data_IF_304024759022
#
_entry.id   IF_304024759022
#
_cell.length_a   1.000
_cell.length_b   1.000
_cell.length_c   1.000
_cell.angle_alpha   90.00
_cell.angle_beta   90.00
_cell.angle_gamma   90.00
#
_symmetry.space_group_name_H-M   'P 1'
#
loop_
_entity.id
_entity.type
_entity.pdbx_description
1 polymer ?
#
# COMPACT_ATOMS: atom_id res chain seq x y z
N UNK A 1 -6.16 -27.22 -29.95
CA UNK A 1 -6.42 -27.08 -30.82
C UNK A 1 -6.94 -25.49 -30.14
N UNK A 2 -6.17 -24.56 -29.62
CA UNK A 2 -7.01 -23.05 -29.18
C UNK A 2 -5.79 -22.19 -29.51
N UNK A 3 -5.35 -22.14 -30.57
CA UNK A 3 -4.71 -20.88 -31.47
C UNK A 3 -6.05 -19.24 -31.21
N UNK A 4 -6.25 -18.88 -30.08
CA UNK A 4 -6.45 -17.68 -29.80
C UNK A 4 -5.43 -16.93 -30.48
N UNK A 5 -5.60 -16.53 -31.91
CA UNK A 5 -5.09 -15.32 -32.23
C UNK A 5 -5.11 -13.98 -31.67
N UNK A 6 -4.26 -14.21 -31.03
CA UNK A 6 -3.36 -12.60 -30.03
C UNK A 6 -2.21 -13.06 -29.91
N UNK A 7 -1.29 -11.31 -30.51
CA UNK A 7 -0.23 -11.21 -31.11
C UNK A 7 0.29 -11.60 -29.54
N UNK A 8 1.57 -11.61 -29.65
CA UNK A 8 2.77 -11.26 -27.67
C UNK A 8 1.45 -9.83 -27.36
N UNK A 9 2.26 -10.01 -26.07
CA UNK A 9 1.83 -8.82 -24.75
C UNK A 9 3.11 -7.88 -25.09
N UNK A 10 3.10 -6.39 -24.88
CA UNK A 10 4.58 -5.64 -24.28
C UNK A 10 3.92 -5.21 -23.61
N UNK A 11 4.81 -4.89 -22.44
CA UNK A 11 4.39 -4.08 -21.48
C UNK A 11 5.99 -3.40 -20.57
N UNK A 12 5.62 -1.90 -19.93
CA UNK A 12 6.96 -1.44 -19.07
C UNK A 12 6.69 -1.67 -17.47
N UNK A 13 8.34 -2.61 -17.02
CA UNK A 13 8.37 -2.82 -15.75
C UNK A 13 8.50 -1.35 -14.97
N UNK A 14 9.26 -0.30 -15.52
CA UNK A 14 9.60 0.39 -14.58
C UNK A 14 8.82 1.45 -14.55
N UNK A 15 8.89 2.55 -13.62
CA UNK A 15 8.23 3.19 -13.69
C UNK A 15 8.34 4.53 -15.09
N UNK A 16 7.23 5.23 -15.33
CA UNK A 16 7.62 6.25 -16.32
C UNK A 16 8.15 7.50 -15.52
N UNK A 17 8.96 8.18 -16.42
CA UNK A 17 10.06 9.44 -16.47
C UNK A 17 11.15 9.33 -16.36
N UNK A 18 11.84 10.03 -15.99
CA UNK A 18 13.52 9.86 -16.47
C UNK A 18 14.61 9.19 -15.59
N UNK A 19 14.92 7.70 -16.51
CA UNK A 19 15.89 7.01 -15.59
C UNK A 19 16.90 6.47 -16.62
N UNK A 20 18.29 6.18 -15.44
CA UNK A 20 18.85 5.66 -16.72
C UNK A 20 18.56 4.36 -17.55
N UNK A 21 17.80 3.23 -16.91
CA UNK A 21 17.54 1.91 -17.71
C UNK A 21 16.19 1.90 -17.49
N UNK A 22 14.99 2.07 -18.68
CA UNK A 22 14.04 1.40 -18.72
C UNK A 22 13.91 -0.41 -19.06
N UNK A 23 12.97 -1.21 -18.04
CA UNK A 23 12.66 -2.88 -18.39
C UNK A 23 11.50 -2.97 -19.28
N UNK A 24 11.66 -3.09 -20.24
CA UNK A 24 10.40 -3.99 -21.11
C UNK A 24 10.42 -5.07 -21.10
N UNK A 25 9.19 -5.53 -21.21
CA UNK A 25 8.60 -6.82 -21.14
C UNK A 25 7.48 -7.66 -22.31
N UNK A 26 8.22 -8.35 -22.80
CA UNK A 26 7.10 -8.96 -24.00
C UNK A 26 7.18 -10.34 -24.05
N UNK A 27 5.96 -11.38 -24.07
CA UNK A 27 5.77 -12.58 -23.47
C UNK A 27 4.55 -12.77 -24.13
N UNK A 28 4.04 -14.39 -23.92
CA UNK A 28 3.44 -14.80 -24.77
C UNK A 28 3.39 -15.34 -26.04
N UNK A 29 2.46 -16.25 -26.69
CA UNK A 29 2.62 -16.63 -28.23
C UNK A 29 3.05 -15.52 -29.52
N UNK A 30 4.68 -15.98 -29.40
CA UNK A 30 5.16 -14.69 -30.69
C UNK A 30 6.18 -13.98 -30.10
N UNK A 31 6.14 -14.18 -28.81
CA UNK A 31 7.13 -12.95 -28.30
C UNK A 31 8.55 -12.88 -28.84
N UNK A 32 9.06 -14.47 -28.40
CA UNK A 32 10.51 -14.50 -29.17
C UNK A 32 10.65 -14.21 -30.57
N UNK A 33 10.09 -14.22 -31.59
CA UNK A 33 10.06 -13.83 -33.06
C UNK A 33 9.52 -12.62 -32.80
N UNK A 34 9.15 -11.78 -32.09
CA UNK A 34 8.47 -10.54 -32.68
C UNK A 34 9.90 -9.59 -32.20
N UNK A 35 10.02 -10.29 -30.95
CA UNK A 35 11.42 -9.68 -30.47
C UNK A 35 12.70 -9.73 -31.46
N UNK A 36 12.90 -10.97 -31.47
CA UNK A 36 14.40 -11.61 -32.45
C UNK A 36 14.32 -10.39 -33.76
N UNK A 37 12.81 -10.69 -34.33
CA UNK A 37 13.13 -9.64 -35.54
C UNK A 37 13.36 -8.18 -35.56
N UNK A 38 13.15 -7.74 -34.39
CA UNK A 38 13.37 -6.45 -33.89
C UNK A 38 14.55 -5.81 -33.48
N UNK A 39 15.15 -7.35 -33.06
CA UNK A 39 16.74 -6.55 -32.26
C UNK A 39 18.21 -6.91 -33.56
N UNK A 40 18.84 -6.33 -33.14
CA UNK A 40 19.80 -6.35 -33.99
C UNK A 40 21.61 -6.60 -32.88
N UNK A 41 21.78 -8.14 -33.09
CA UNK A 41 23.25 -8.55 -32.08
C UNK A 41 24.15 -7.31 -32.55
N UNK A 42 25.11 -6.72 -31.47
CA UNK A 42 26.16 -5.96 -31.51
C UNK A 42 26.95 -6.94 -31.88
N UNK A 43 27.00 -8.29 -31.59
CA UNK A 43 28.12 -9.16 -32.38
C UNK A 43 27.48 -10.38 -31.53
N UNK A 44 27.87 -11.65 -32.35
CA UNK A 44 27.31 -13.25 -32.36
C UNK A 44 26.29 -13.23 -32.72
N UNK A 45 25.19 -14.33 -31.89
CA UNK A 45 24.19 -14.83 -32.20
C UNK A 45 22.90 -13.94 -32.04
N UNK A 46 21.69 -13.83 -33.11
CA UNK A 46 20.30 -13.39 -32.95
C UNK A 46 19.74 -14.00 -31.12
N UNK A 47 18.55 -13.68 -30.73
CA UNK A 47 17.66 -14.16 -29.63
C UNK A 47 17.63 -15.35 -29.86
N UNK A 48 16.77 -15.67 -30.42
CA UNK A 48 16.10 -17.44 -31.07
C UNK A 48 17.21 -18.14 -31.28
N UNK A 49 18.13 -17.83 -31.44
CA UNK A 49 19.61 -19.03 -31.26
C UNK A 49 20.59 -18.66 -30.13
N UNK A 50 19.80 -17.48 -29.10
CA UNK A 50 20.57 -17.77 -27.86
C UNK A 50 20.40 -18.69 -26.59
N UNK A 51 20.39 -19.25 -25.64
CA UNK A 51 20.38 -19.99 -24.70
C UNK A 51 19.43 -19.35 -23.73
N UNK A 52 18.04 -19.44 -23.30
CA UNK A 52 17.73 -18.88 -22.08
C UNK A 52 18.39 -18.33 -21.04
N UNK A 53 18.10 -17.39 -20.18
CA UNK A 53 19.21 -16.36 -19.30
C UNK A 53 20.17 -16.26 -19.43
N UNK A 54 20.75 -15.98 -20.51
CA UNK A 54 22.14 -15.34 -21.07
C UNK A 54 21.39 -14.11 -21.52
N UNK A 55 22.30 -12.74 -21.35
CA UNK A 55 22.22 -11.93 -22.07
C UNK A 55 22.81 -11.77 -23.21
N UNK A 56 22.07 -10.66 -23.83
CA UNK A 56 22.62 -10.49 -25.35
C UNK A 56 22.81 -8.60 -25.82
N UNK A 57 23.70 -8.23 -25.88
CA UNK A 57 24.26 -6.62 -25.89
C UNK A 57 23.91 -6.49 -27.98
N UNK A 58 22.99 -5.48 -28.12
CA UNK A 58 22.50 -5.06 -29.49
C UNK A 58 21.47 -3.81 -29.64
N UNK A 59 20.89 -3.63 -31.19
CA UNK A 59 20.19 -2.42 -30.86
C UNK A 59 18.75 -3.15 -31.33
N UNK A 60 17.60 -2.68 -30.60
CA UNK A 60 16.33 -2.64 -30.83
C UNK A 60 15.51 -1.30 -31.39
N UNK A 61 15.10 -1.95 -32.33
CA UNK A 61 14.06 -0.49 -33.17
C UNK A 61 13.95 -1.02 -34.70
N UNK A 62 12.90 -0.06 -35.02
CA UNK A 62 12.22 -0.38 -36.45
C UNK A 62 13.80 0.94 -37.66
N UNK A 63 14.12 1.61 -36.98
CA UNK A 63 15.59 2.16 -38.00
C UNK A 63 16.45 2.08 -37.06
N UNK A 64 17.30 3.35 -36.03
CA UNK A 64 18.61 3.49 -35.49
C UNK A 64 18.68 2.47 -34.07
N UNK A 65 17.11 2.63 -33.38
CA UNK A 65 17.25 1.79 -32.51
C UNK A 65 17.90 2.31 -30.98
N UNK A 66 17.53 1.84 -30.11
CA UNK A 66 18.15 2.18 -28.87
C UNK A 66 19.03 0.97 -28.95
N UNK A 67 20.13 0.88 -27.97
CA UNK A 67 21.13 0.22 -27.33
C UNK A 67 20.83 -0.49 -26.09
N UNK A 68 20.28 -2.27 -26.44
CA UNK A 68 19.90 -2.65 -25.57
C UNK A 68 20.51 -4.06 -25.44
N UNK A 69 19.92 -4.20 -23.47
CA UNK A 69 20.58 -5.52 -23.13
C UNK A 69 19.31 -6.54 -23.39
N UNK A 70 18.79 -7.80 -23.87
CA UNK A 70 17.91 -8.60 -23.79
C UNK A 70 18.09 -9.61 -23.59
N UNK A 71 17.46 -10.18 -22.53
CA UNK A 71 17.55 -11.41 -22.13
C UNK A 71 16.53 -12.68 -22.36
N UNK A 72 16.55 -13.87 -23.24
CA UNK A 72 15.40 -14.50 -23.23
C UNK A 72 14.99 -15.79 -21.82
N UNK A 73 14.05 -15.43 -21.98
CA UNK A 73 13.33 -16.24 -20.24
C UNK A 73 12.36 -17.30 -21.00
N UNK A 74 13.14 -18.17 -20.18
CA UNK A 74 12.02 -19.52 -20.05
C UNK A 74 11.29 -19.54 -18.93
N UNK A 75 10.16 -20.47 -19.02
CA UNK A 75 9.07 -20.74 -18.11
C UNK A 75 7.39 -19.83 -18.49
N UNK A 76 6.39 -19.99 -17.70
CA UNK A 76 5.24 -19.65 -17.93
C UNK A 76 5.22 -18.02 -17.02
N UNK A 77 4.91 -16.97 -17.62
CA UNK A 77 5.34 -16.92 -19.30
C UNK A 77 6.59 -16.74 -19.65
N UNK A 78 7.10 -17.22 -20.22
CA UNK A 78 8.26 -17.05 -21.53
C UNK A 78 8.00 -16.01 -22.29
N UNK A 79 9.06 -15.44 -22.61
CA UNK A 79 9.21 -14.46 -23.38
C UNK A 79 10.58 -13.45 -23.57
N UNK A 80 11.00 -12.47 -24.00
CA UNK A 80 12.32 -11.29 -23.41
C UNK A 80 11.84 -10.30 -23.00
N UNK A 81 13.05 -10.05 -21.40
CA UNK A 81 13.27 -8.92 -20.86
C UNK A 81 14.21 -8.19 -21.91
N UNK A 82 13.80 -6.94 -21.89
CA UNK A 82 14.67 -5.76 -22.74
C UNK A 82 14.85 -5.00 -22.03
N UNK A 83 16.18 -4.32 -21.63
CA UNK A 83 16.68 -3.39 -20.75
C UNK A 83 17.38 -2.02 -21.57
N UNK A 84 16.70 -1.31 -22.10
CA UNK A 84 17.47 0.21 -22.40
C UNK A 84 17.19 1.06 -21.91
N UNK A 85 17.52 2.29 -22.43
CA UNK A 85 17.65 3.95 -21.95
C UNK A 85 16.60 3.87 -21.33
N UNK A 86 16.66 4.71 -19.77
CA UNK A 86 14.90 5.38 -19.36
C UNK A 86 14.37 6.59 -19.67
N UNK A 87 14.90 6.94 -21.37
CA UNK A 87 14.57 8.23 -21.83
C UNK A 87 13.33 7.87 -22.31
N UNK A 88 11.91 8.49 -22.04
CA UNK A 88 10.95 8.34 -22.76
C UNK A 88 10.60 8.30 -24.23
N UNK A 89 11.85 8.81 -25.45
CA UNK A 89 11.90 8.03 -26.86
C UNK A 89 12.67 6.97 -26.77
N UNK A 90 13.47 6.51 -26.19
CA UNK A 90 14.09 5.40 -26.23
C UNK A 90 13.22 4.41 -25.86
N UNK A 91 12.72 4.39 -24.57
CA UNK A 91 11.41 3.35 -24.56
C UNK A 91 10.62 3.33 -25.43
N UNK A 92 10.22 4.17 -26.28
CA UNK A 92 9.21 4.47 -27.29
C UNK A 92 9.89 3.72 -28.62
N UNK A 93 11.16 3.97 -28.79
CA UNK A 93 11.27 3.42 -29.72
C UNK A 93 11.56 1.36 -29.90
N UNK A 94 11.79 1.24 -28.58
CA UNK A 94 11.62 -0.15 -28.40
C UNK A 94 10.28 -0.95 -28.15
N UNK A 95 9.33 -0.26 -27.65
CA UNK A 95 8.11 -0.77 -27.54
C UNK A 95 7.43 -0.45 -29.07
N UNK A 96 7.50 0.55 -29.61
CA UNK A 96 6.92 0.62 -31.11
C UNK A 96 7.29 -0.30 -31.76
N UNK A 97 8.80 -0.60 -32.25
CA UNK A 97 9.49 -2.05 -32.68
C UNK A 97 8.56 -2.89 -32.45
N UNK A 98 8.03 -3.48 -31.15
CA UNK A 98 7.33 -4.46 -30.85
C UNK A 98 6.08 -4.95 -31.37
N UNK A 99 5.27 -3.56 -31.16
CA UNK A 99 4.03 -3.37 -31.82
C UNK A 99 4.15 -3.40 -33.40
N UNK A 100 5.01 -3.12 -34.01
CA UNK A 100 5.11 -3.20 -35.44
C UNK A 100 5.15 -4.21 -35.98
N UNK A 101 5.92 -6.01 -34.82
CA UNK A 101 6.07 -6.78 -34.97
C UNK A 101 4.67 -7.76 -34.39
N UNK A 102 3.83 -7.42 -34.08
CA UNK A 102 2.40 -7.41 -33.96
C UNK A 102 1.96 -7.77 -32.05
N UNK A 103 3.00 -7.32 -31.15
CA UNK A 103 2.89 -6.89 -30.18
C UNK A 103 1.76 -5.66 -29.72
N UNK A 104 1.04 -6.63 -28.76
CA UNK A 104 0.13 -5.66 -27.67
C UNK A 104 0.52 -4.71 -26.68
N UNK A 105 0.23 -3.88 -26.57
CA UNK A 105 0.88 -2.87 -25.38
C UNK A 105 -0.50 -3.16 -24.26
N UNK A 106 -0.35 -3.85 -23.04
CA UNK A 106 -0.67 -3.68 -21.79
C UNK A 106 -0.18 -3.06 -20.60
N UNK A 107 -1.05 -2.91 -19.91
CA UNK A 107 -0.76 -2.60 -18.46
C UNK A 107 0.52 -3.68 -17.92
N UNK A 108 1.51 -3.00 -16.81
CA UNK A 108 2.18 -4.45 -16.23
C UNK A 108 1.50 -5.21 -15.08
N UNK A 109 0.52 -4.65 -14.67
CA UNK A 109 -0.78 -5.32 -13.75
C UNK A 109 -0.84 -6.55 -15.02
N UNK A 110 -0.96 -6.84 -16.28
CA UNK A 110 -1.22 -8.29 -16.88
C UNK A 110 0.16 -8.84 -17.04
N UNK A 111 1.07 -8.36 -16.62
CA UNK A 111 1.95 -9.45 -17.17
C UNK A 111 2.37 -10.21 -15.84
N UNK A 112 2.12 -9.21 -14.43
CA UNK A 112 1.85 -10.01 -13.26
C UNK A 112 0.93 -11.12 -12.76
N UNK A 113 -0.12 -10.97 -13.22
CA UNK A 113 -1.27 -11.86 -13.65
C UNK A 113 -1.26 -13.31 -13.81
N UNK A 114 -0.67 -12.57 -15.54
CA UNK A 114 0.03 -13.81 -16.22
C UNK A 114 1.64 -14.63 -15.41
N UNK A 115 2.09 -14.00 -14.84
CA UNK A 115 3.08 -14.51 -14.11
C UNK A 115 3.17 -15.37 -12.96
N UNK A 116 1.93 -15.05 -11.90
CA UNK A 116 1.83 -15.21 -10.70
C UNK A 116 0.71 -16.60 -10.64
N UNK A 117 1.17 -17.43 -9.81
CA UNK A 117 0.20 -18.41 -9.37
C UNK A 117 -0.90 -18.01 -8.81
N UNK A 118 -1.43 -16.56 -8.24
CA UNK A 118 -2.76 -16.62 -7.81
C UNK A 118 -2.94 -14.97 -8.07
N UNK A 119 -4.27 -14.19 -8.14
CA UNK A 119 -4.52 -13.15 -7.78
C UNK A 119 -4.52 -12.78 -6.63
N UNK A 120 -3.93 -13.12 -5.63
CA UNK A 120 -3.19 -12.24 -4.31
C UNK A 120 -1.99 -12.47 -4.65
N UNK A 121 -1.00 -13.17 -5.08
CA UNK A 121 0.43 -12.92 -5.67
C UNK A 121 0.59 -11.65 -6.24
N UNK A 122 -0.34 -11.43 -7.41
CA UNK A 122 0.03 -10.58 -8.31
C UNK A 122 -0.51 -8.91 -7.55
N UNK A 123 -1.76 -9.45 -6.75
CA UNK A 123 -2.20 -8.16 -6.05
C UNK A 123 -1.15 -7.45 -4.95
N UNK A 124 -0.53 -8.51 -4.58
CA UNK A 124 1.07 -8.20 -3.11
C UNK A 124 2.04 -8.17 -4.23
N UNK A 125 2.70 -8.01 -5.15
CA UNK A 125 3.58 -7.40 -5.99
C UNK A 125 2.88 -6.19 -6.64
N UNK A 126 2.18 -6.07 -6.82
CA UNK A 126 1.55 -4.74 -6.98
C UNK A 126 1.69 -3.95 -6.23
N UNK A 127 0.97 -4.00 -4.41
CA UNK A 127 0.93 -2.82 -3.36
C UNK A 127 2.56 -2.63 -2.85
N UNK A 128 3.14 -3.89 -3.10
CA UNK A 128 4.74 -3.87 -2.98
C UNK A 128 5.52 -2.74 -3.31
N UNK A 129 5.57 -2.59 -4.69
CA UNK A 129 5.76 -1.05 -5.05
C UNK A 129 5.10 0.12 -4.78
N UNK A 130 4.24 0.20 -4.53
CA UNK A 130 3.76 1.27 -3.54
C UNK A 130 3.89 1.08 -1.72
N UNK A 131 4.72 0.41 -1.59
CA UNK A 131 4.85 0.08 0.00
C UNK A 131 6.10 1.37 0.50
N UNK A 132 5.18 1.99 1.21
CA UNK A 132 6.08 3.64 2.38
C UNK A 132 6.77 3.35 3.35
N UNK A 133 7.09 1.55 3.62
CA UNK A 133 7.81 1.68 4.80
C UNK A 133 8.52 0.20 4.54
N UNK A 134 9.29 0.05 5.52
CA UNK A 134 10.15 -1.56 5.63
C UNK A 134 8.97 -2.60 5.75
N UNK A 135 7.95 -2.42 7.20
CA UNK A 135 7.38 -3.48 8.00
C UNK A 135 6.18 -3.66 6.87
N UNK A 136 5.81 -2.31 5.78
CA UNK A 136 4.80 -2.65 4.86
C UNK A 136 5.37 -3.88 3.48
N UNK A 137 6.82 -3.27 3.32
CA UNK A 137 7.42 -4.46 2.49
C UNK A 137 7.49 -5.59 2.61
N UNK A 138 7.89 -5.98 3.92
CA UNK A 138 7.92 -6.85 4.55
C UNK A 138 6.83 -8.18 4.62
N UNK A 139 5.66 -7.58 5.25
CA UNK A 139 4.52 -8.22 5.20
C UNK A 139 4.07 -8.16 3.10
N UNK A 140 4.19 -7.47 3.08
CA UNK A 140 3.50 -7.90 1.45
C UNK A 140 4.41 -8.62 0.84
N UNK A 141 5.92 -8.90 0.48
CA UNK A 141 6.21 -9.91 0.48
C UNK A 141 6.33 -11.46 1.03
N UNK A 142 5.85 -11.65 1.91
CA UNK A 142 5.32 -12.68 2.58
C UNK A 142 4.23 -12.96 1.68
N UNK A 143 3.19 -12.06 1.81
CA UNK A 143 2.04 -12.59 0.46
C UNK A 143 2.14 -12.40 -0.65
N UNK A 144 3.21 -11.82 -1.55
CA UNK A 144 3.93 -12.11 -2.42
C UNK A 144 4.18 -13.25 -2.71
N UNK A 145 5.14 -14.36 -1.91
CA UNK A 145 5.55 -15.11 -1.63
C UNK A 145 4.73 -16.48 -1.25
N UNK A 146 3.09 -16.02 -1.58
CA UNK A 146 2.16 -16.87 -0.78
C UNK A 146 1.24 -17.83 0.50
N UNK A 147 1.76 -16.52 1.24
CA UNK A 147 1.31 -17.10 2.82
C UNK A 147 0.05 -16.92 2.84
N UNK A 148 -0.73 -15.93 2.40
CA UNK A 148 -2.33 -16.05 2.32
C UNK A 148 -2.87 -16.80 0.95
N UNK A 149 -2.72 -17.45 -0.18
CA UNK A 149 -2.47 -18.50 -0.77
C UNK A 149 -2.44 -19.57 0.54
N UNK A 150 -1.45 -20.24 0.72
CA UNK A 150 -1.47 -21.26 1.70
C UNK A 150 -2.32 -20.94 2.82
N UNK A 151 -2.85 -19.58 3.72
CA UNK A 151 -4.03 -19.81 4.44
C UNK A 151 -5.65 -20.00 3.53
N UNK A 152 -5.60 -19.27 2.72
CA UNK A 152 -7.14 -19.99 1.77
C UNK A 152 -6.85 -20.96 1.49
N UNK A 153 -5.46 -22.21 0.90
CA UNK A 153 -5.89 -23.61 0.97
C UNK A 153 -6.14 -24.47 2.17
N UNK A 154 -5.46 -23.96 3.45
CA UNK A 154 -5.82 -24.70 4.14
C UNK A 154 -7.45 -24.48 5.12
N UNK A 155 -8.24 -23.53 4.83
CA UNK A 155 -9.18 -23.05 4.91
C UNK A 155 -10.50 -23.83 4.25
N UNK A 156 -9.90 -24.00 2.63
CA UNK A 156 -10.75 -24.74 2.00
C UNK A 156 -10.13 -26.15 2.21
N UNK A 157 -9.36 -27.08 2.46
CA UNK A 157 -9.21 -28.12 3.08
C UNK A 157 -10.18 -28.22 4.78
N UNK A 158 -10.19 -27.22 5.42
CA UNK A 158 -10.66 -27.10 6.69
C UNK A 158 -12.33 -27.35 6.53
N UNK A 159 -12.79 -26.53 5.47
CA UNK A 159 -14.19 -26.11 5.33
C UNK A 159 -14.64 -28.24 4.64
N UNK A 160 -13.93 -28.72 3.94
CA UNK A 160 -13.88 -29.80 3.30
C UNK A 160 -13.67 -30.81 4.51
N UNK A 161 -13.04 -30.87 5.25
CA UNK A 161 -13.16 -32.02 6.45
C UNK A 161 -13.99 -31.38 7.52
N UNK A 162 -14.70 -30.37 7.40
CA UNK A 162 -15.43 -30.46 8.42
C UNK A 162 -14.86 -29.69 9.59
N UNK A 163 -14.20 -29.41 9.89
CA UNK A 163 -12.96 -28.93 11.01
C UNK A 163 -13.30 -27.84 11.61
N UNK A 164 -13.97 -27.86 13.21
CA UNK A 164 -14.12 -27.36 13.60
C UNK A 164 -13.33 -25.68 13.78
N UNK A 165 -12.36 -26.18 13.86
CA UNK A 165 -11.28 -24.68 14.08
C UNK A 165 -11.23 -23.79 12.56
N UNK A 166 -11.90 -24.23 11.70
CA UNK A 166 -12.28 -22.93 10.16
C UNK A 166 -12.46 -22.08 10.61
N UNK A 167 -13.83 -22.01 11.42
CA UNK A 167 -14.23 -20.73 11.73
C UNK A 167 -13.29 -19.51 12.48
N UNK A 168 -12.57 -20.40 13.37
CA UNK A 168 -11.91 -19.20 14.41
C UNK A 168 -11.15 -18.81 13.59
N UNK A 169 -9.82 -19.93 12.27
CA UNK A 169 -9.29 -19.19 11.65
C UNK A 169 -9.44 -18.29 10.64
N UNK A 170 -10.39 -18.33 9.98
CA UNK A 170 -11.37 -17.21 9.37
C UNK A 170 -11.58 -16.19 9.95
N UNK A 171 -12.12 -16.16 10.96
CA UNK A 171 -12.14 -14.71 11.87
C UNK A 171 -10.71 -14.26 12.61
N UNK A 172 -9.81 -14.99 12.59
CA UNK A 172 -8.30 -14.52 12.90
C UNK A 172 -7.93 -14.16 11.82
N UNK A 173 -8.17 -14.62 10.57
CA UNK A 173 -7.69 -13.70 9.04
C UNK A 173 -8.24 -12.80 8.90
N UNK A 174 -9.87 -12.59 9.19
CA UNK A 174 -10.51 -11.46 9.46
C UNK A 174 -9.38 -10.28 10.12
N UNK A 175 -9.49 -10.40 11.40
CA UNK A 175 -8.87 -9.20 11.77
C UNK A 175 -7.80 -8.84 12.05
N UNK A 176 -6.95 -9.68 11.13
CA UNK A 176 -4.97 -9.26 10.66
C UNK A 176 -5.74 -8.41 9.01
N UNK A 177 -7.09 -8.57 8.56
CA UNK A 177 -6.96 -7.74 7.43
C UNK A 177 -7.20 -6.46 7.97
N UNK A 178 -7.74 -5.81 8.96
CA UNK A 178 -7.65 -4.50 8.99
C UNK A 178 -6.65 -3.89 9.28
N UNK A 179 -5.58 -4.52 9.75
CA UNK A 179 -3.79 -4.29 9.42
C UNK A 179 -4.01 -4.33 7.71
N UNK A 180 -3.97 -5.31 7.03
CA UNK A 180 -3.61 -5.52 5.87
C UNK A 180 -4.19 -4.20 4.74
N UNK A 181 -5.36 -3.62 4.93
CA UNK A 181 -5.72 -2.31 4.48
C UNK A 181 -5.34 -1.56 4.66
N UNK A 182 -4.48 -1.30 5.34
CA UNK A 182 -3.92 0.20 5.87
C UNK A 182 -2.55 -0.18 5.33
N UNK A 183 -1.76 -1.43 5.11
CA UNK A 183 -0.68 -0.60 4.56
C UNK A 183 -0.44 -0.28 3.69
N UNK A 184 -1.25 0.15 2.20
CA UNK A 184 -0.46 0.98 1.20
C UNK A 184 -1.43 2.20 1.34
N UNK A 185 -1.95 2.48 1.86
CA UNK A 185 -3.51 4.02 1.92
C UNK A 185 -2.76 4.66 3.22
N UNK A 186 -2.59 3.70 4.58
CA UNK A 186 -1.95 4.34 5.75
C UNK A 186 -2.85 4.49 6.84
N UNK A 187 -2.72 4.43 8.01
CA UNK A 187 -3.82 4.84 8.78
C UNK A 187 -3.88 6.01 8.64
N UNK A 188 -4.95 6.26 8.72
CA UNK A 188 -5.59 7.98 8.85
C UNK A 188 -5.64 8.72 10.79
N UNK A 189 -4.48 9.52 10.98
CA UNK A 189 -4.58 9.69 12.18
C UNK A 189 -4.91 11.45 12.10
N UNK A 190 -6.10 11.72 12.85
CA UNK A 190 -6.64 13.07 12.74
C UNK A 190 -6.12 14.01 14.00
N UNK A 191 -5.52 15.05 14.04
CA UNK A 191 -5.33 15.67 15.21
C UNK A 191 -6.46 16.70 15.65
N UNK A 192 -6.84 16.39 16.54
CA UNK A 192 -8.44 17.51 17.11
C UNK A 192 -7.70 18.34 18.48
N UNK A 193 -8.75 19.41 18.65
CA UNK A 193 -8.01 20.20 19.96
C UNK A 193 -8.67 22.06 19.29
N UNK A 194 -8.69 22.27 20.68
CA UNK A 194 -9.13 23.85 20.64
C UNK A 194 -7.96 24.41 20.18
N UNK A 195 -8.22 25.64 19.30
CA UNK A 195 -7.40 26.97 18.73
C UNK A 195 -6.20 26.98 19.86
N UNK A 196 -5.49 27.47 19.49
CA UNK A 196 -3.95 27.43 20.43
C UNK A 196 -3.10 26.44 21.02
N UNK A 197 -3.92 25.13 21.06
CA UNK A 197 -3.36 24.18 22.01
C UNK A 197 -1.78 23.94 21.43
N UNK A 198 -1.65 23.98 20.06
CA UNK A 198 -0.05 23.52 19.93
C UNK A 198 0.20 22.36 18.72
N UNK A 199 -1.79 22.41 17.65
CA UNK A 199 -1.76 21.53 16.89
C UNK A 199 -0.65 21.08 16.18
N UNK A 200 -0.73 22.45 15.44
CA UNK A 200 -0.03 22.37 14.00
C UNK A 200 1.57 22.31 14.34
N UNK A 201 2.17 22.96 15.80
CA UNK A 201 3.72 22.41 15.90
C UNK A 201 3.55 20.97 16.46
N UNK A 202 2.75 20.23 17.21
CA UNK A 202 3.06 19.07 17.10
C UNK A 202 2.84 18.10 15.80
N UNK A 203 1.87 18.74 14.75
CA UNK A 203 2.52 17.79 13.69
C UNK A 203 3.81 17.86 13.03
N UNK A 204 3.87 19.16 13.01
CA UNK A 204 5.21 19.10 12.17
C UNK A 204 6.84 18.29 13.31
N UNK A 205 6.78 18.68 14.12
CA UNK A 205 7.90 17.92 15.00
C UNK A 205 7.45 16.36 15.30
N UNK A 206 5.83 15.68 14.91
CA UNK A 206 6.17 14.37 14.66
C UNK A 206 6.10 14.20 13.17
N UNK A 207 6.08 14.80 12.45
CA UNK A 207 6.66 14.97 11.41
C UNK A 207 8.14 14.59 10.89
N UNK A 208 8.90 15.28 11.43
CA UNK A 208 10.44 15.75 11.34
C UNK A 208 10.88 14.39 12.33
N UNK A 209 9.99 14.09 13.39
CA UNK A 209 10.53 13.00 13.96
C UNK A 209 10.39 11.53 13.71
N UNK A 210 9.30 11.67 13.06
CA UNK A 210 8.92 10.14 12.91
C UNK A 210 9.91 9.60 11.67
N UNK A 211 10.80 8.69 11.35
CA UNK A 211 11.34 8.64 10.14
C UNK A 211 10.68 7.29 9.26
N UNK A 212 10.43 7.97 8.38
CA UNK A 212 10.27 6.96 7.10
C UNK A 212 9.86 7.71 5.58
N UNK A 213 10.75 7.87 4.87
CA UNK A 213 10.27 8.27 3.74
C UNK A 213 9.28 8.59 3.07
N UNK A 214 9.25 10.07 2.88
CA UNK A 214 8.47 11.23 2.20
C UNK A 214 8.51 10.35 1.14
N UNK A 215 7.66 10.25 0.13
CA UNK A 215 7.47 10.28 -1.19
C UNK A 215 6.36 11.05 -1.28
N UNK A 216 7.29 12.44 -2.03
CA UNK A 216 5.81 13.19 -2.88
C UNK A 216 5.23 12.42 -4.39
N UNK A 217 3.99 11.93 -3.66
CA UNK A 217 3.17 11.61 -4.94
C UNK A 217 2.42 13.05 -5.33
N UNK A 218 2.99 13.44 -6.28
CA UNK A 218 2.34 14.82 -7.14
C UNK A 218 1.15 14.31 -7.69
N UNK A 219 0.32 15.20 -6.50
CA UNK A 219 -1.16 14.95 -7.15
C UNK A 219 -2.46 15.74 -6.04
N UNK A 220 -2.75 17.08 -6.69
CA UNK A 220 -4.03 17.60 -6.71
C UNK A 220 -4.79 17.96 -5.17
N UNK A 221 -5.02 18.57 -4.79
CA UNK A 221 -5.04 20.14 -4.27
C UNK A 221 -5.84 20.75 -3.28
N UNK A 222 -5.14 21.78 -2.88
CA UNK A 222 -5.63 22.89 -2.33
C UNK A 222 -6.33 22.61 -0.41
N UNK A 223 -6.34 21.29 -0.27
CA UNK A 223 -7.12 21.20 1.06
C UNK A 223 -6.39 19.97 2.09
N UNK A 224 -6.53 20.51 3.54
CA UNK A 224 -6.08 20.34 4.44
C UNK A 224 -4.04 19.89 4.56
N UNK A 225 -3.19 20.00 5.82
CA UNK A 225 -1.79 20.17 5.44
C UNK A 225 -2.42 18.24 5.66
N UNK A 226 -1.95 17.60 4.77
CA UNK A 226 -1.90 16.05 5.16
C UNK A 226 -0.19 15.79 4.70
N UNK A 227 0.26 14.96 5.44
CA UNK A 227 1.78 14.43 5.58
C UNK A 227 1.70 12.65 6.04
N UNK A 228 2.44 12.17 5.30
CA UNK A 228 2.54 11.00 5.28
C UNK A 228 4.00 10.60 5.74
N UNK A 229 3.54 9.81 7.03
CA UNK A 229 4.96 9.62 7.57
C UNK A 229 4.79 8.06 8.49
N UNK A 230 5.47 7.49 9.44
CA UNK A 230 5.13 6.02 10.00
C UNK A 230 5.44 6.48 11.12
N UNK A 231 4.73 5.61 12.04
CA UNK A 231 4.82 5.48 13.57
C UNK A 231 5.34 3.79 13.78
N UNK A 232 6.57 3.22 14.52
CA UNK A 232 6.88 2.09 14.53
C UNK A 232 6.78 1.35 13.62
N UNK A 233 7.09 2.04 12.09
CA UNK A 233 7.03 1.21 10.90
C UNK A 233 5.52 0.89 10.00
N UNK A 234 4.91 1.36 11.12
CA UNK A 234 3.20 1.95 10.21
C UNK A 234 3.28 2.56 9.60
N UNK A 235 2.61 2.35 7.63
CA UNK A 235 2.39 3.51 7.24
C UNK A 235 0.75 4.60 8.26
N UNK A 236 1.11 5.56 8.64
CA UNK A 236 0.21 6.80 8.76
C UNK A 236 0.56 8.10 7.60
N UNK A 237 -1.40 8.47 7.67
CA UNK A 237 -1.64 9.85 7.20
C UNK A 237 -2.22 10.53 8.08
N UNK A 238 -0.80 11.51 8.78
CA UNK A 238 -1.30 12.54 9.58
C UNK A 238 -2.51 13.88 9.17
N UNK A 239 -3.61 14.40 9.38
CA UNK A 239 -4.78 14.81 8.89
C UNK A 239 -4.53 16.38 10.11
N UNK A 240 -4.29 17.63 9.59
CA UNK A 240 -4.45 18.65 10.67
C UNK A 240 -5.55 19.30 10.31
N UNK A 241 -6.63 19.25 11.53
CA UNK A 241 -8.09 20.01 11.31
C UNK A 241 -8.21 21.09 11.07
N UNK A 242 -7.02 21.83 12.04
CA UNK A 242 -7.08 23.30 12.15
C UNK A 242 -6.18 24.10 10.62
N UNK A 243 -5.64 23.67 10.45
CA UNK A 243 -5.26 23.95 8.46
C UNK A 243 -6.20 23.75 7.69
N UNK A 244 -7.28 23.85 7.87
CA UNK A 244 -8.34 24.13 7.16
C UNK A 244 -8.77 25.52 7.22
N UNK A 245 -8.53 25.99 8.50
CA UNK A 245 -9.22 27.50 8.87
C UNK A 245 -8.23 28.73 8.11
N UNK A 246 -7.14 28.66 8.05
CA UNK A 246 -6.75 30.01 7.16
C UNK A 246 -6.82 30.66 5.97
N UNK A 247 -7.66 29.94 5.25
CA UNK A 247 -8.23 30.11 3.97
C UNK A 247 -9.46 30.73 3.73
N UNK A 248 -9.70 31.84 4.16
CA UNK A 248 -10.62 32.56 3.94
C UNK A 248 -11.82 32.92 4.78
N UNK A 249 -12.34 34.21 5.63
CA UNK A 249 -13.27 34.50 6.52
C UNK A 249 -14.71 34.45 5.96
N UNK A 250 -15.12 33.36 5.47
CA UNK A 250 -16.57 33.14 5.10
C UNK A 250 -16.80 31.79 5.24
N UNK A 251 -16.19 30.83 5.97
CA UNK A 251 -16.48 29.36 5.87
C UNK A 251 -16.30 28.16 7.34
N UNK A 252 -17.00 29.14 8.40
CA UNK A 252 -16.81 29.20 9.53
C UNK A 252 -18.18 27.95 9.67
N UNK A 253 -18.84 27.77 9.03
CA UNK A 253 -20.10 25.86 9.08
C UNK A 253 -19.06 25.21 7.81
N UNK A 254 -18.83 25.38 7.09
CA UNK A 254 -18.10 24.30 6.08
C UNK A 254 -16.42 23.75 7.09
N UNK A 255 -16.18 24.78 7.64
CA UNK A 255 -15.18 24.64 8.52
C UNK A 255 -15.20 23.28 9.59
N UNK A 256 -16.65 23.44 10.10
CA UNK A 256 -16.50 22.46 11.41
C UNK A 256 -17.24 21.31 10.88
N UNK A 257 -18.14 21.55 9.55
CA UNK A 257 -18.89 19.53 8.92
C UNK A 257 -17.69 19.07 8.24
N UNK A 258 -16.65 19.81 7.47
CA UNK A 258 -15.49 19.12 7.19
C UNK A 258 -14.60 18.53 8.19
N UNK A 259 -14.37 19.49 9.42
CA UNK A 259 -13.31 18.45 10.73
C UNK A 259 -13.99 17.36 11.20
N UNK A 260 -15.44 17.30 11.43
CA UNK A 260 -16.39 16.65 11.40
C UNK A 260 -16.36 15.27 10.74
N UNK A 261 -16.42 15.51 9.45
CA UNK A 261 -16.40 14.23 8.48
C UNK A 261 -14.95 13.52 8.20
N UNK A 262 -13.80 14.65 8.38
CA UNK A 262 -12.12 14.14 8.56
C UNK A 262 -12.20 13.24 9.71
N UNK A 263 -12.87 13.46 10.85
CA UNK A 263 -12.53 12.70 12.20
C UNK A 263 -13.25 11.17 12.10
N UNK A 264 -14.93 11.04 11.86
CA UNK A 264 -15.35 10.46 11.06
C UNK A 264 -14.46 9.09 10.50
N UNK A 265 -13.64 9.85 9.00
CA UNK A 265 -12.56 8.85 8.77
C UNK A 265 -11.31 7.83 9.31
N UNK A 266 -11.21 9.22 10.60
CA UNK A 266 -9.89 8.63 11.30
C UNK A 266 -10.21 7.54 11.36
N UNK A 267 -8.89 6.40 11.59
CA UNK A 267 -8.54 5.26 12.47
C UNK A 267 -8.14 5.21 13.98
N UNK A 268 -7.51 7.02 14.61
CA UNK A 268 -7.49 7.33 15.61
C UNK A 268 -7.46 8.82 15.83
N UNK A 269 -8.29 9.36 16.50
CA UNK A 269 -7.64 10.58 17.09
C UNK A 269 -6.87 11.24 17.96
N UNK A 270 -6.01 12.02 17.69
CA UNK A 270 -5.32 12.86 18.62
C UNK A 270 -5.67 13.87 19.13
N UNK A 271 -6.17 14.10 20.37
CA UNK A 271 -7.10 15.05 21.05
C UNK A 271 -6.15 15.73 21.74
N UNK A 272 -5.52 16.86 20.93
CA UNK A 272 -4.67 17.99 21.95
C UNK A 272 -5.20 18.66 22.86
N UNK A 273 -4.57 18.56 24.04
CA UNK A 273 -5.08 19.94 24.91
C UNK A 273 -4.03 20.85 25.94
N UNK A 274 -4.23 21.85 25.54
CA UNK A 274 -3.14 22.76 26.48
C UNK A 274 -2.79 22.00 27.86
N UNK A 275 -1.87 21.76 28.29
CA UNK A 275 -1.44 21.57 29.98
C UNK A 275 -1.16 22.63 30.55
N UNK A 276 -0.79 23.53 30.04
CA UNK A 276 -0.57 25.05 30.68
C UNK A 276 -1.36 26.11 31.07
N UNK A 277 -3.26 26.06 30.63
CA UNK A 277 -4.05 26.58 31.02
C UNK A 277 -5.11 25.63 31.48
N UNK A 278 -5.59 26.11 32.59
CA UNK A 278 -6.83 25.52 33.12
C UNK A 278 -7.79 24.82 31.74
N UNK A 279 -8.46 23.05 32.38
CA UNK A 279 -9.23 23.22 31.44
C UNK A 279 -10.85 23.64 31.25
N UNK A 280 -11.14 23.86 30.03
CA UNK A 280 -12.05 24.26 29.29
C UNK A 280 -13.11 23.11 28.99
N UNK A 281 -14.09 23.14 29.19
CA UNK A 281 -15.59 22.63 28.84
C UNK A 281 -15.01 21.54 27.75
N UNK A 282 -15.30 22.68 26.46
CA UNK A 282 -14.97 22.06 25.75
C UNK A 282 -13.39 20.89 25.15
N UNK A 283 -12.52 21.27 26.45
CA UNK A 283 -11.24 19.93 26.41
C UNK A 283 -11.93 18.93 26.79
N UNK A 284 -12.80 18.60 27.72
CA UNK A 284 -13.65 17.38 27.62
C UNK A 284 -14.78 17.09 27.14
N UNK A 285 -15.23 17.43 26.53
CA UNK A 285 -16.40 17.17 25.41
C UNK A 285 -15.57 17.18 23.94
N UNK A 286 -14.78 17.13 23.70
CA UNK A 286 -14.26 16.71 22.30
C UNK A 286 -14.17 15.64 21.99
N UNK A 287 -15.76 15.44 21.46
CA UNK A 287 -16.35 14.08 21.33
C UNK A 287 -15.42 12.80 20.90
N UNK A 288 -15.71 12.00 21.62
CA UNK A 288 -15.34 10.28 21.91
C UNK A 288 -15.40 9.22 20.46
N UNK A 289 -16.00 9.63 19.47
CA UNK A 289 -17.03 8.79 18.67
C UNK A 289 -14.99 8.30 17.68
N UNK A 290 -14.87 6.91 18.48
CA UNK A 290 -13.98 6.04 18.26
C UNK A 290 -12.64 6.45 18.56
N UNK A 291 -11.43 5.30 18.30
CA UNK A 291 -10.43 5.56 18.64
C UNK A 291 -10.14 6.71 19.42
N UNK A 292 -9.23 7.80 20.54
CA UNK A 292 -8.81 8.38 20.66
C UNK A 292 -8.05 8.45 21.90
N UNK A 293 -6.60 9.07 21.56
CA UNK A 293 -5.43 9.12 22.15
C UNK A 293 -5.83 10.67 22.60
N UNK A 294 -5.13 10.72 24.26
CA UNK A 294 -5.03 11.89 24.68
C UNK A 294 -3.79 12.45 24.38
N UNK A 295 -3.37 13.59 24.32
CA UNK A 295 -2.25 14.42 24.11
C UNK A 295 -1.65 15.97 24.64
N UNK A 296 -1.68 15.92 25.98
CA UNK A 296 -1.07 16.99 26.87
C UNK A 296 0.10 17.74 26.86
N UNK A 297 0.20 18.66 26.26
CA UNK A 297 0.89 19.62 25.13
C UNK A 297 1.77 20.58 25.74
N UNK A 298 2.44 21.26 25.12
CA UNK A 298 3.67 22.31 25.82
C UNK A 298 3.72 21.77 27.70
N UNK A 299 4.59 20.37 27.27
CA UNK A 299 4.68 19.67 28.56
C UNK A 299 6.20 20.75 28.64
N UNK A 300 6.94 21.97 28.28
CA UNK A 300 7.72 22.42 28.29
C UNK A 300 7.61 23.90 29.22
N UNK A 301 6.15 23.82 29.72
CA UNK A 301 5.17 25.22 30.41
C UNK A 301 5.07 24.53 31.81
N UNK A 302 4.73 25.13 32.91
CA UNK A 302 4.22 24.74 34.19
C UNK A 302 2.70 24.15 33.84
N UNK A 303 2.96 23.31 34.65
CA UNK A 303 1.37 22.27 34.58
C UNK A 303 0.03 22.96 35.28
N UNK A 304 -1.31 23.28 34.78
CA UNK A 304 -2.24 24.08 35.47
C UNK A 304 -3.10 22.62 35.78
N UNK A 305 -2.90 21.32 35.41
CA UNK A 305 -3.45 20.26 35.55
C UNK A 305 -2.96 18.93 35.32
N UNK A 306 -3.41 17.69 35.95
CA UNK A 306 -2.48 16.65 36.06
C UNK A 306 -3.80 15.75 35.10
N UNK A 307 -2.80 14.85 34.20
CA UNK A 307 -3.56 13.84 33.17
C UNK A 307 -4.48 12.84 34.28
N UNK A 308 -4.50 12.33 35.18
CA UNK A 308 -4.84 11.67 35.94
C UNK A 308 -6.10 12.28 36.49
N UNK A 309 -6.05 13.35 37.30
CA UNK A 309 -7.45 14.25 37.59
C UNK A 309 -8.47 14.78 36.51
N UNK A 310 -7.43 15.22 35.32
CA UNK A 310 -8.84 15.62 34.17
C UNK A 310 -8.72 14.66 33.26
N UNK A 311 -8.61 13.52 33.29
CA UNK A 311 -9.17 12.45 32.12
C UNK A 311 -9.09 11.16 32.67
N UNK A 312 -8.59 10.30 33.87
CA UNK A 312 -8.97 9.18 34.38
C UNK A 312 -8.51 8.68 33.91
N UNK A 313 -8.61 6.96 33.36
CA UNK A 313 -8.36 6.19 33.16
C UNK A 313 -7.61 6.05 31.20
N UNK A 314 -8.14 7.55 30.78
CA UNK A 314 -7.92 7.50 29.33
C UNK A 314 -6.65 7.37 28.80
N UNK A 315 -6.15 6.89 28.25
CA UNK A 315 -4.68 7.20 27.44
C UNK A 315 -4.24 8.39 27.20
N UNK A 316 -3.34 8.76 27.85
CA UNK A 316 -2.95 9.82 27.80
C UNK A 316 -1.10 10.25 27.67
N UNK A 317 -0.81 10.76 26.51
CA UNK A 317 0.93 10.97 26.87
C UNK A 317 1.12 12.63 26.83
N UNK A 318 2.10 12.63 27.52
CA UNK A 318 2.58 14.48 28.34
C UNK A 318 3.40 14.88 26.79
N UNK A 319 3.80 16.13 26.64
CA UNK A 319 4.24 16.08 25.02
C UNK A 319 4.92 17.62 25.10
N UNK A 320 5.92 17.42 24.72
CA UNK A 320 6.65 19.07 24.35
C UNK A 320 6.74 18.83 22.94
N UNK A 321 6.53 19.59 21.78
CA UNK A 321 6.76 19.81 20.20
C UNK A 321 7.83 20.80 20.53
N UNK A 322 8.31 21.05 21.25
CA UNK A 322 9.13 22.37 21.82
C UNK A 322 10.66 21.64 21.87
N UNK A 323 10.57 21.16 22.78
CA UNK A 323 11.75 20.43 23.55
C UNK A 323 11.97 19.24 22.89
N UNK A 324 10.85 18.38 22.19
CA UNK A 324 10.79 17.14 21.77
C UNK A 324 10.78 16.03 22.78
N UNK A 325 10.28 16.58 23.89
CA UNK A 325 10.20 15.30 24.94
C UNK A 325 8.78 14.90 24.79
N UNK A 326 8.46 13.27 25.02
CA UNK A 326 7.37 12.63 25.14
C UNK A 326 6.79 12.01 23.96
N UNK A 327 7.59 12.43 23.06
CA UNK A 327 7.27 12.37 21.53
C UNK A 327 7.74 10.86 20.73
N UNK A 328 8.29 10.05 21.75
CA UNK A 328 8.32 8.48 21.39
C UNK A 328 7.73 7.93 22.09
N UNK A 329 7.22 8.53 23.31
CA UNK A 329 6.69 7.86 23.60
C UNK A 329 4.58 7.86 23.21
N UNK A 330 4.83 9.14 22.61
CA UNK A 330 3.69 9.14 21.88
C UNK A 330 3.24 8.62 20.39
N UNK A 331 4.61 8.43 19.55
CA UNK A 331 4.98 7.44 18.62
C UNK A 331 4.39 6.21 19.20
N UNK A 332 4.86 5.69 20.02
CA UNK A 332 4.74 4.03 20.57
C UNK A 332 3.24 4.21 20.77
N UNK A 333 2.90 4.85 21.46
CA UNK A 333 0.97 4.90 21.69
C UNK A 333 0.09 4.80 20.73
N UNK A 334 0.77 5.63 19.52
CA UNK A 334 -0.04 5.76 18.07
C UNK A 334 0.02 4.14 18.04
N UNK A 335 1.32 3.92 17.01
CA UNK A 335 1.49 2.68 16.92
C UNK A 335 0.75 1.09 17.52
N UNK A 336 0.76 1.50 19.32
CA UNK A 336 -0.17 0.28 19.36
C UNK A 336 -1.63 0.67 19.63
N UNK A 337 -2.09 1.80 19.62
CA UNK A 337 -3.62 2.12 19.69
C UNK A 337 -3.87 1.86 17.77
N UNK A 338 -3.03 1.90 17.06
CA UNK A 338 -3.66 1.43 15.76
C UNK A 338 -3.54 -0.23 15.44
N UNK A 339 -2.25 -0.10 16.11
CA UNK A 339 -2.22 -2.24 15.62
C UNK A 339 -2.05 -2.26 17.05
N UNK A 340 -3.29 -3.29 18.02
CA UNK A 340 -2.81 -3.67 18.96
C UNK A 340 -1.99 -5.03 19.14
N UNK A 341 -2.23 -5.70 18.09
CA UNK A 341 -2.07 -7.21 17.47
C UNK A 341 -1.28 -7.22 16.23
N UNK A 342 0.04 -6.80 15.90
CA UNK A 342 0.47 -7.02 15.22
C UNK A 342 0.36 -8.33 14.62
N UNK A 343 1.01 -8.70 13.40
CA UNK A 343 0.93 -10.07 12.45
C UNK A 343 1.84 -10.42 12.95
N UNK A 344 2.33 -11.61 13.20
CA UNK A 344 3.59 -12.40 13.63
C UNK A 344 4.07 -12.33 11.91
N UNK A 345 5.73 -12.54 11.90
CA UNK A 345 6.37 -12.70 10.38
C UNK A 345 6.00 -14.08 10.12
N UNK A 346 5.74 -14.11 8.63
CA UNK A 346 5.21 -14.69 7.61
C UNK A 346 3.83 -15.20 7.83
N UNK A 347 2.85 -14.06 8.64
CA UNK A 347 1.31 -14.59 8.73
C UNK A 347 0.98 -14.14 7.76
N UNK A 348 -0.50 -14.94 7.05
CA UNK A 348 -0.96 -14.63 6.08
C UNK A 348 -2.09 -13.30 6.79
N UNK A 349 -2.14 -11.96 5.87
CA UNK A 349 -2.11 -11.24 6.22
C UNK A 349 -3.65 -10.29 4.92
N UNK A 350 -4.50 -10.37 4.68
CA UNK A 350 -5.95 -10.27 3.76
C UNK A 350 -5.25 -8.29 3.75
N UNK A 351 -5.03 -8.02 2.52
CA UNK A 351 -4.36 -6.89 2.23
C UNK A 351 -5.40 -5.87 1.57
N UNK A 352 -6.72 -6.57 0.71
CA UNK A 352 -7.64 -5.36 -0.15
C UNK A 352 -8.74 -6.09 0.30
N UNK A 353 -9.91 -4.98 -0.42
CA UNK A 353 -11.36 -4.88 -0.16
C UNK A 353 -11.65 -6.44 -0.34
N UNK A 354 -11.64 -6.95 -1.44
CA UNK A 354 -11.57 -8.29 -2.10
C UNK A 354 -11.24 -9.14 -1.61
N UNK A 355 -10.18 -9.39 -0.69
CA UNK A 355 -9.96 -10.44 -0.12
C UNK A 355 -10.95 -10.23 1.13
N UNK A 356 -11.19 -8.74 1.77
CA UNK A 356 -12.07 -8.90 3.02
C UNK A 356 -13.46 -8.93 2.48
N UNK A 357 -14.13 -9.14 1.55
CA UNK A 357 -15.21 -9.14 0.78
C UNK A 357 -15.48 -10.78 0.57
N UNK A 358 -14.45 -11.54 0.31
CA UNK A 358 -14.45 -12.87 -0.09
C UNK A 358 -14.64 -13.81 1.30
N UNK A 359 -13.67 -13.26 2.10
CA UNK A 359 -13.60 -13.67 3.61
C UNK A 359 -14.99 -13.60 4.10
N UNK A 360 -15.48 -12.23 4.51
CA UNK A 360 -16.66 -12.15 4.96
C UNK A 360 -17.66 -13.13 4.33
N UNK A 361 -18.15 -12.75 2.94
CA UNK A 361 -18.96 -13.73 2.55
C UNK A 361 -18.71 -15.21 2.64
N UNK A 362 -17.44 -16.39 2.78
CA UNK A 362 -16.83 -17.44 3.38
C UNK A 362 -18.21 -17.51 4.38
N UNK A 363 -17.53 -16.87 5.64
CA UNK A 363 -17.90 -16.49 7.24
C UNK A 363 -19.55 -16.62 7.49
N UNK A 364 -19.83 -15.58 6.47
CA UNK A 364 -21.36 -15.71 6.78
C UNK A 364 -22.34 -17.02 6.37
N UNK A 365 -21.41 -17.75 5.16
CA UNK A 365 -21.86 -18.98 4.38
C UNK A 365 -21.80 -19.89 5.12
N UNK A 366 -20.83 -20.11 6.11
CA UNK A 366 -20.44 -21.28 7.32
C UNK A 366 -21.31 -20.96 8.35
N UNK A 367 -21.86 -19.49 8.56
CA UNK A 367 -22.66 -19.54 9.71
C UNK A 367 -23.85 -20.05 8.75
N UNK A 368 -24.41 -20.00 8.19
CA UNK A 368 -25.91 -20.39 7.34
C UNK A 368 -25.92 -21.62 7.26
N UNK A 369 -24.48 -22.57 7.14
CA UNK A 369 -24.35 -23.69 7.11
C UNK A 369 -24.12 -23.80 5.68
N UNK A 370 -23.90 -23.47 4.31
CA UNK A 370 -23.75 -23.12 3.28
C UNK A 370 -21.97 -23.52 3.08
N UNK A 371 -21.77 -24.89 3.12
CA UNK A 371 -20.02 -24.70 3.06
C UNK A 371 -19.80 -24.80 1.68
N UNK A 372 -20.77 -25.25 0.37
CA UNK A 372 -20.19 -24.95 -0.85
C UNK A 372 -20.59 -23.15 -1.29
N UNK A 373 -20.82 -22.59 -1.00
CA UNK A 373 -21.11 -20.64 -0.54
C UNK A 373 -19.52 -20.57 -0.25
N UNK A 374 -20.11 -21.11 0.57
CA UNK A 374 -18.05 -20.39 1.43
C UNK A 374 -17.32 -21.06 0.73
N UNK A 375 -17.03 -22.51 0.07
CA UNK A 375 -15.48 -22.74 -1.15
C UNK A 375 -15.69 -21.97 -2.61
N UNK A 376 -16.94 -21.42 -2.90
CA UNK A 376 -16.98 -20.51 -3.83
C UNK A 376 -16.29 -19.33 -3.53
N UNK A 377 -16.97 -18.60 -2.50
CA UNK A 377 -16.41 -16.90 -2.21
C UNK A 377 -14.82 -17.32 -1.96
N UNK A 378 -13.93 -18.04 -1.25
CA UNK A 378 -12.68 -18.57 -1.27
C UNK A 378 -11.88 -18.74 -2.55
N UNK A 379 -12.64 -19.28 -3.23
CA UNK A 379 -11.92 -20.15 -4.59
C UNK A 379 -11.77 -18.58 -5.51
N UNK A 380 -12.99 -17.58 -5.34
CA UNK A 380 -12.69 -16.63 -6.20
C UNK A 380 -11.48 -15.84 -6.05
N UNK A 381 -10.75 -15.68 -4.64
CA UNK A 381 -9.83 -15.08 -4.82
C UNK A 381 -8.43 -15.90 -5.23
N UNK A 382 -8.42 -17.32 -5.75
CA UNK A 382 -7.73 -18.18 -6.71
C UNK A 382 -7.76 -17.99 -8.09
N UNK A 383 -8.78 -17.74 -8.79
CA UNK A 383 -9.41 -18.06 -9.84
C UNK A 383 -9.10 -16.86 -10.94
N UNK A 384 -8.15 -17.08 -11.97
CA UNK A 384 -7.68 -16.40 -12.92
C UNK A 384 -8.87 -16.00 -13.66
N UNK A 385 -9.80 -15.30 -14.25
CA UNK A 385 -11.04 -14.71 -14.60
C UNK A 385 -11.13 -15.80 -16.05
#
# INVERSE_FOLDING_TARGET
MSDSGVGPSVCILTPTGRGAVAVVRVWGPGALEAADAAFRPAYGKNLAATPPRRPRFGRLGAGLGDEVVAVVLDGEPGGVEIQCHGGSAAVAMVVDALIERGARAVEPSSFLDASTPSLIEAAAWRDLAGAGTLRTAEILLEQAQGALDREVDALLAGIAAEDPQTKSRLDALMERGRVGLRLVEGWRVVIAGRPNVGKSRLLNAMAGYSRAIVSPTPGTTRDAVTIRTAFDGWPVELVDTAGVREADDLVERFGVERALRERARADLTLHVVDRSQPLEDADRTGSTDGPTLIVASKADLPAAWSPTEAFGPSPIVVVSAETGTGLDELDSAIARTLVPHPPDPGAAVPFRAEHRDALAAARDALEAGDAQAAVQALRALRRRP
#
